data_IF_427319394349
#
_entry.id   IF_427319394349
#
_cell.length_a   1.000
_cell.length_b   1.000
_cell.length_c   1.000
_cell.angle_alpha   90.00
_cell.angle_beta   90.00
_cell.angle_gamma   90.00
#
_symmetry.space_group_name_H-M   'P 1'
#
loop_
_entity.id
_entity.type
_entity.pdbx_description
1 polymer ?
#
# COMPACT_ATOMS: atom_id res chain seq x y z
N UNK A 1 -79.09 -14.08 -26.19
CA UNK A 1 -79.20 -15.19 -26.71
C UNK A 1 -78.07 -16.34 -26.42
N UNK A 2 -78.66 -17.45 -25.74
CA UNK A 2 -78.37 -18.86 -25.82
C UNK A 2 -76.94 -19.32 -26.40
N UNK A 3 -75.92 -20.33 -25.73
CA UNK A 3 -76.88 -21.06 -24.99
C UNK A 3 -75.81 -22.27 -25.19
N UNK A 4 -75.59 -23.48 -24.17
CA UNK A 4 -75.77 -24.08 -22.85
C UNK A 4 -74.11 -24.69 -22.41
N UNK A 5 -73.99 -25.48 -21.79
CA UNK A 5 -74.70 -25.30 -19.93
C UNK A 5 -73.56 -26.54 -19.25
N UNK A 6 -74.04 -26.27 -18.19
CA UNK A 6 -74.47 -27.37 -17.46
C UNK A 6 -73.52 -28.68 -17.02
N UNK A 7 -73.59 -29.44 -15.85
CA UNK A 7 -73.62 -29.98 -14.10
C UNK A 7 -72.41 -29.86 -13.65
N UNK A 8 -72.27 -29.16 -12.36
CA UNK A 8 -72.10 -29.40 -10.48
C UNK A 8 -71.85 -30.89 -10.61
N UNK A 9 -70.64 -31.08 -9.76
CA UNK A 9 -71.12 -31.74 -8.17
C UNK A 9 -70.02 -33.13 -8.18
N UNK A 10 -69.84 -33.20 -7.02
CA UNK A 10 -69.15 -34.67 -6.19
C UNK A 10 -68.47 -35.71 -6.45
N UNK A 11 -67.58 -35.75 -5.41
CA UNK A 11 -67.22 -36.74 -4.39
C UNK A 11 -67.39 -38.50 -4.98
N UNK A 12 -66.02 -39.08 -4.64
CA UNK A 12 -66.12 -40.06 -4.00
C UNK A 12 -64.41 -40.88 -4.00
N UNK A 13 -64.12 -41.62 -2.45
CA UNK A 13 -62.43 -42.13 -2.72
C UNK A 13 -62.87 -43.43 -3.35
N UNK A 14 -61.52 -43.92 -4.05
CA UNK A 14 -61.05 -44.97 -3.60
C UNK A 14 -59.62 -44.94 -3.21
N UNK A 15 -58.73 -45.76 -2.72
CA UNK A 15 -57.09 -45.54 -2.41
C UNK A 15 -56.66 -46.60 -3.09
N UNK A 16 -55.17 -46.21 -4.33
CA UNK A 16 -54.74 -47.18 -4.17
C UNK A 16 -53.47 -46.52 -3.61
N UNK A 17 -52.22 -47.43 -2.93
CA UNK A 17 -51.23 -47.24 -2.48
C UNK A 17 -50.16 -47.35 -3.52
N UNK A 18 -49.14 -46.53 -3.69
CA UNK A 18 -48.17 -47.31 -4.34
C UNK A 18 -46.82 -46.06 -3.66
N UNK A 19 -45.46 -46.52 -3.47
CA UNK A 19 -44.62 -46.07 -2.61
C UNK A 19 -43.70 -45.13 -3.51
N UNK A 20 -43.73 -43.92 -2.97
CA UNK A 20 -42.33 -42.98 -3.93
C UNK A 20 -41.10 -43.32 -3.12
N UNK A 21 -39.87 -43.69 -4.13
CA UNK A 21 -38.57 -43.83 -3.58
C UNK A 21 -38.31 -42.47 -2.95
N UNK A 22 -37.81 -42.53 -1.79
CA UNK A 22 -36.65 -41.73 -1.30
C UNK A 22 -35.29 -41.77 -2.15
N UNK A 23 -35.25 -40.25 -2.96
CA UNK A 23 -33.97 -39.63 -3.53
C UNK A 23 -33.11 -39.30 -3.06
N UNK A 24 -32.00 -40.05 -2.35
CA UNK A 24 -30.69 -39.45 -1.45
C UNK A 24 -30.09 -38.65 -2.54
N UNK A 25 -30.07 -37.40 -2.19
CA UNK A 25 -29.49 -35.99 -3.06
C UNK A 25 -27.96 -36.89 -2.02
N UNK A 26 -27.36 -37.47 -2.95
CA UNK A 26 -25.72 -37.43 -2.89
C UNK A 26 -25.31 -35.67 -2.71
N UNK A 27 -24.35 -35.23 -1.96
CA UNK A 27 -23.74 -33.92 -1.77
C UNK A 27 -22.57 -34.53 -2.89
N UNK A 28 -22.50 -33.60 -3.69
CA UNK A 28 -21.08 -33.70 -4.20
C UNK A 28 -20.12 -33.10 -3.30
N UNK A 29 -19.01 -33.92 -3.27
CA UNK A 29 -18.20 -33.03 -2.65
C UNK A 29 -17.11 -32.93 -3.64
N UNK A 30 -17.23 -31.27 -3.53
CA UNK A 30 -16.20 -30.66 -4.26
C UNK A 30 -15.03 -30.46 -3.82
N UNK A 31 -13.85 -32.09 -4.10
CA UNK A 31 -12.62 -32.36 -3.93
C UNK A 31 -11.89 -31.30 -4.76
N UNK A 32 -11.30 -30.00 -4.38
CA UNK A 32 -10.80 -29.48 -5.30
C UNK A 32 -8.70 -30.19 -5.18
N UNK A 33 -8.68 -31.04 -5.80
CA UNK A 33 -7.44 -31.66 -5.57
C UNK A 33 -6.51 -30.08 -6.14
N UNK A 34 -5.68 -29.90 -4.58
CA UNK A 34 -4.93 -28.51 -4.37
C UNK A 34 -3.58 -28.91 -5.51
N UNK A 35 -3.46 -28.01 -6.36
CA UNK A 35 -2.47 -27.65 -7.98
C UNK A 35 -1.43 -27.92 -6.79
N UNK A 36 -0.51 -28.70 -7.09
CA UNK A 36 0.66 -28.77 -6.42
C UNK A 36 1.68 -27.97 -7.36
N UNK A 37 2.05 -27.18 -6.38
CA UNK A 37 3.23 -25.62 -7.20
C UNK A 37 4.09 -26.28 -8.07
N UNK A 38 4.13 -25.70 -9.40
CA UNK A 38 5.70 -26.16 -9.67
C UNK A 38 6.85 -25.84 -9.13
N UNK A 39 7.91 -26.55 -9.85
CA UNK A 39 9.28 -26.47 -9.39
C UNK A 39 9.38 -24.71 -9.35
N UNK A 40 8.80 -24.02 -10.16
CA UNK A 40 9.74 -22.96 -10.53
C UNK A 40 8.75 -21.55 -9.22
N UNK A 41 7.54 -22.14 -9.19
CA UNK A 41 6.81 -21.97 -7.77
C UNK A 41 7.33 -22.11 -6.61
N UNK A 42 7.87 -23.32 -6.68
CA UNK A 42 8.40 -23.49 -5.26
C UNK A 42 9.66 -22.81 -4.78
N UNK A 43 10.37 -22.67 -5.83
CA UNK A 43 11.72 -21.74 -6.25
C UNK A 43 11.48 -20.40 -5.69
N UNK A 44 10.64 -19.74 -6.51
CA UNK A 44 9.94 -18.43 -6.37
C UNK A 44 9.58 -18.03 -5.05
N UNK A 45 8.63 -19.25 -4.14
CA UNK A 45 7.97 -19.23 -2.44
C UNK A 45 9.36 -19.19 -1.61
N UNK A 46 10.30 -19.70 -2.15
CA UNK A 46 10.98 -19.97 -1.00
C UNK A 46 12.34 -18.63 -1.30
N UNK A 47 12.79 -17.82 -2.39
CA UNK A 47 13.13 -16.67 -2.33
C UNK A 47 12.54 -16.13 -1.34
N UNK A 48 10.94 -15.64 -1.79
CA UNK A 48 10.25 -14.73 -1.48
C UNK A 48 10.08 -14.50 -0.06
N UNK A 49 9.90 -16.02 0.51
CA UNK A 49 9.59 -16.12 2.17
C UNK A 49 10.78 -16.01 2.69
N UNK A 50 11.97 -16.19 1.82
CA UNK A 50 13.66 -15.69 2.50
C UNK A 50 13.38 -14.61 2.35
N UNK A 51 13.30 -13.39 1.76
CA UNK A 51 13.12 -12.21 1.93
C UNK A 51 12.33 -11.98 2.67
N UNK A 52 11.08 -12.15 2.62
CA UNK A 52 10.24 -11.82 3.58
C UNK A 52 10.38 -11.71 5.51
N UNK A 53 11.23 -12.69 5.76
CA UNK A 53 11.47 -13.55 7.04
C UNK A 53 12.93 -13.79 7.59
N UNK A 54 14.00 -12.63 6.25
CA UNK A 54 15.23 -12.45 6.96
C UNK A 54 16.04 -12.04 8.13
N UNK A 55 15.14 -11.36 9.30
CA UNK A 55 15.43 -11.23 10.31
C UNK A 55 14.85 -12.55 11.37
N UNK A 56 13.90 -13.01 10.88
CA UNK A 56 13.73 -14.48 12.13
C UNK A 56 14.36 -15.45 11.71
N UNK A 57 15.53 -15.69 10.74
CA UNK A 57 16.81 -16.51 10.82
C UNK A 57 17.94 -16.69 11.66
N UNK A 58 18.26 -15.33 12.16
CA UNK A 58 18.75 -14.96 13.13
C UNK A 58 18.28 -14.95 14.46
N UNK A 59 17.28 -15.56 14.96
CA UNK A 59 16.91 -15.69 16.52
C UNK A 59 16.48 -16.73 16.95
N UNK A 60 16.36 -17.89 16.06
CA UNK A 60 15.95 -19.35 16.68
C UNK A 60 16.79 -19.71 17.72
N UNK A 61 16.52 -20.21 18.71
CA UNK A 61 16.34 -21.21 20.01
C UNK A 61 15.64 -22.47 19.13
N UNK A 62 16.14 -23.87 18.59
CA UNK A 62 15.29 -24.88 18.70
C UNK A 62 14.55 -24.91 19.76
N UNK A 63 13.00 -24.94 20.02
CA UNK A 63 11.83 -25.49 20.65
C UNK A 63 10.68 -25.59 20.31
N UNK A 64 10.49 -26.00 20.67
CA UNK A 64 8.53 -26.79 20.19
C UNK A 64 7.61 -25.83 20.13
N UNK A 65 6.49 -26.24 19.50
CA UNK A 65 5.38 -24.86 19.23
C UNK A 65 4.63 -24.65 20.48
N UNK A 66 4.61 -23.54 21.02
CA UNK A 66 4.14 -23.07 22.39
C UNK A 66 2.56 -22.86 22.02
N UNK A 67 1.98 -23.67 22.16
CA UNK A 67 -0.01 -23.29 22.03
C UNK A 67 -0.38 -22.30 23.38
N UNK A 68 -0.57 -20.98 22.72
CA UNK A 68 -1.39 -20.03 23.48
C UNK A 68 -2.71 -20.47 23.69
N UNK A 69 -3.15 -20.52 24.85
CA UNK A 69 -5.00 -21.04 24.63
C UNK A 69 -5.84 -19.61 25.68
N UNK A 70 -5.88 -19.39 25.00
CA UNK A 70 -7.47 -18.16 25.33
C UNK A 70 -8.63 -18.73 25.86
N UNK A 71 -9.01 -17.89 27.33
CA UNK A 71 -9.72 -18.52 27.89
C UNK A 71 -11.39 -18.30 27.91
N UNK A 72 -11.52 -18.53 26.63
CA UNK A 72 -13.01 -18.43 26.07
C UNK A 72 -13.15 -19.27 25.14
N UNK A 73 -13.35 -20.49 24.74
CA UNK A 73 -13.18 -22.10 24.04
C UNK A 73 -13.84 -21.98 22.78
N UNK A 74 -13.75 -20.59 22.30
CA UNK A 74 -14.26 -20.70 20.82
C UNK A 74 -12.80 -20.80 19.81
N UNK A 75 -12.84 -22.31 19.45
CA UNK A 75 -11.77 -22.62 17.80
C UNK A 75 -12.25 -21.53 17.18
N UNK A 76 -11.63 -20.82 17.16
CA UNK A 76 -11.30 -20.08 15.71
C UNK A 76 -10.56 -20.79 14.91
N UNK A 77 -10.78 -21.94 13.47
CA UNK A 77 -9.93 -22.59 13.02
C UNK A 77 -9.26 -21.39 12.38
N UNK A 78 -8.29 -20.94 12.53
CA UNK A 78 -6.84 -20.85 12.03
C UNK A 78 -6.85 -22.12 10.67
N UNK A 79 -7.20 -21.88 10.14
CA UNK A 79 -6.99 -23.09 8.86
C UNK A 79 -5.70 -23.64 8.35
N UNK A 80 -5.36 -24.60 8.92
CA UNK A 80 -4.06 -25.22 8.21
C UNK A 80 -3.68 -25.51 6.16
N UNK A 81 -3.66 -23.83 6.35
CA UNK A 81 -3.00 -23.73 4.47
C UNK A 81 -1.72 -23.28 4.60
N UNK A 82 -0.78 -24.58 4.34
CA UNK A 82 0.59 -23.43 4.23
C UNK A 82 0.40 -22.16 3.87
N UNK A 83 1.89 -21.90 4.72
CA UNK A 83 2.11 -19.89 5.01
C UNK A 83 2.14 -18.99 3.85
N UNK A 84 0.84 -18.75 4.00
CA UNK A 84 0.55 -17.89 2.42
C UNK A 84 1.03 -16.51 2.57
N UNK A 85 2.19 -16.43 1.93
CA UNK A 85 3.18 -15.09 2.29
C UNK A 85 2.17 -13.91 1.29
N UNK A 86 0.99 -13.03 2.33
CA UNK A 86 0.57 -11.83 2.20
C UNK A 86 0.94 -10.73 1.94
N UNK A 87 1.37 -10.25 0.40
CA UNK A 87 1.77 -8.35 0.24
C UNK A 87 0.18 -7.65 -0.15
N UNK A 88 0.40 -6.32 0.74
CA UNK A 88 -0.54 -5.52 0.46
C UNK A 88 0.68 -4.82 0.09
N UNK A 89 0.04 -3.89 -0.89
CA UNK A 89 0.95 -2.95 -1.75
C UNK A 89 0.80 -1.47 -1.92
N UNK A 90 -1.09 -1.22 -1.57
CA UNK A 90 -1.62 -0.05 -1.97
C UNK A 90 -2.38 0.31 -0.78
N UNK A 91 -2.21 1.20 0.53
CA UNK A 91 -2.76 1.38 1.26
C UNK A 91 -2.76 2.52 1.98
N UNK A 92 -3.49 3.34 2.50
CA UNK A 92 -3.87 5.24 2.73
C UNK A 92 -3.96 5.08 4.23
N UNK A 93 -3.46 5.75 5.31
CA UNK A 93 -3.72 6.30 6.40
C UNK A 93 -4.47 7.23 6.74
N UNK A 94 -4.78 8.18 8.04
CA UNK A 94 -4.75 9.55 8.36
C UNK A 94 -3.97 10.69 8.30
N UNK A 95 -2.84 9.84 7.42
CA UNK A 95 -1.61 11.11 7.50
C UNK A 95 -1.82 11.47 5.97
N UNK A 96 -2.99 10.68 4.71
CA UNK A 96 -3.53 11.42 3.67
C UNK A 96 -5.09 11.27 3.70
N UNK A 97 -5.74 10.60 3.44
CA UNK A 97 -7.36 10.30 3.60
C UNK A 97 -7.88 9.24 3.90
N UNK A 98 -6.72 8.23 4.59
CA UNK A 98 -7.17 7.07 5.10
C UNK A 98 -8.21 7.58 6.69
N UNK A 99 -8.23 6.49 7.37
CA UNK A 99 -9.40 6.72 8.54
C UNK A 99 -8.70 6.03 9.94
N UNK A 100 -7.48 5.19 9.29
CA UNK A 100 -6.62 4.78 10.14
C UNK A 100 -5.60 5.26 10.39
N UNK A 101 -5.12 5.86 11.79
CA UNK A 101 -3.63 5.70 12.03
C UNK A 101 -2.37 4.60 11.39
N UNK A 102 -1.34 4.66 11.38
CA UNK A 102 -0.26 3.83 10.72
C UNK A 102 -0.75 3.15 11.16
N UNK A 103 -0.47 2.78 12.63
CA UNK A 103 -0.49 1.79 13.70
C UNK A 103 -1.51 1.16 13.71
N UNK A 104 -2.91 1.65 13.70
CA UNK A 104 -4.06 0.61 13.13
C UNK A 104 -4.34 0.08 11.92
N UNK A 105 -3.48 0.79 10.87
CA UNK A 105 -3.77 0.18 9.71
C UNK A 105 -2.37 -1.38 9.43
N UNK A 106 -1.16 -0.94 10.11
CA UNK A 106 -0.52 -2.30 10.34
C UNK A 106 -1.59 -3.46 11.20
N UNK A 107 -1.95 -3.08 12.30
CA UNK A 107 -2.88 -3.63 13.05
C UNK A 107 -3.81 -4.44 12.35
N UNK A 108 -4.30 -3.75 11.95
CA UNK A 108 -5.47 -4.32 10.37
C UNK A 108 -5.29 -5.35 9.65
N UNK A 109 -3.66 -4.73 9.09
CA UNK A 109 -2.56 -5.55 8.06
C UNK A 109 -2.59 -7.02 8.75
N UNK A 110 -2.14 -6.95 10.17
CA UNK A 110 -1.79 -8.37 10.66
C UNK A 110 -3.24 -8.83 10.84
N UNK A 111 -4.05 -8.92 11.12
CA UNK A 111 -5.19 -9.45 11.40
C UNK A 111 -5.43 -10.03 10.19
N UNK A 112 -5.57 -9.69 9.33
CA UNK A 112 -5.74 -10.08 7.95
C UNK A 112 -4.36 -11.12 7.80
N UNK A 113 -3.49 -11.57 8.09
CA UNK A 113 -2.60 -12.19 7.67
C UNK A 113 -1.61 -11.49 6.76
N UNK A 114 -1.78 -10.12 6.75
CA UNK A 114 -0.58 -9.76 5.77
C UNK A 114 0.77 -9.85 6.19
N UNK A 115 1.94 -9.86 5.37
CA UNK A 115 3.47 -9.98 6.11
C UNK A 115 4.21 -9.12 5.44
N UNK A 116 3.93 -8.17 4.61
CA UNK A 116 4.22 -7.10 4.52
C UNK A 116 3.37 -6.10 3.03
N UNK A 117 3.55 -4.69 3.93
CA UNK A 117 2.57 -3.86 3.93
C UNK A 117 3.43 -2.78 3.46
N UNK A 118 2.96 -2.25 2.08
CA UNK A 118 3.43 -0.97 1.63
C UNK A 118 2.37 0.19 2.26
N UNK A 119 2.51 1.33 3.09
CA UNK A 119 2.03 2.66 3.37
C UNK A 119 2.55 3.48 2.17
N UNK A 120 1.34 3.86 1.56
CA UNK A 120 1.17 4.66 0.47
C UNK A 120 0.41 6.63 -0.09
N UNK A 121 0.37 6.80 1.33
CA UNK A 121 -0.14 7.70 1.31
C UNK A 121 -0.06 9.10 0.85
N UNK A 122 -0.99 9.71 -0.13
CA UNK A 122 -1.31 10.65 -1.15
C UNK A 122 -0.15 11.62 -0.33
N UNK A 123 0.78 11.86 -1.37
CA UNK A 123 1.76 13.14 -1.34
C UNK A 123 2.57 13.22 0.18
N UNK A 124 2.64 12.38 0.87
CA UNK A 124 3.37 12.22 1.84
C UNK A 124 4.12 10.97 2.41
N UNK A 125 5.25 11.03 3.25
CA UNK A 125 6.15 9.59 3.91
C UNK A 125 5.83 9.52 4.84
N UNK A 126 4.60 10.84 5.66
CA UNK A 126 4.70 10.97 7.18
C UNK A 126 4.10 10.33 8.48
N UNK A 127 3.29 8.68 7.32
CA UNK A 127 2.86 8.11 8.12
C UNK A 127 3.71 6.62 8.27
N UNK A 128 5.05 6.74 7.72
CA UNK A 128 6.20 5.58 7.35
C UNK A 128 6.65 5.31 9.12
N UNK A 129 7.44 6.52 9.74
CA UNK A 129 7.70 6.11 11.22
C UNK A 129 7.05 5.58 12.01
N UNK A 130 5.67 5.98 12.10
CA UNK A 130 4.14 5.06 13.04
C UNK A 130 4.24 4.15 12.39
N UNK A 131 3.81 3.94 11.65
CA UNK A 131 4.00 2.35 11.13
C UNK A 131 5.21 1.06 11.04
N UNK A 132 6.46 1.83 10.59
CA UNK A 132 7.72 1.20 10.96
C UNK A 132 7.66 0.51 12.16
N UNK A 133 7.24 1.36 13.67
CA UNK A 133 7.25 1.42 15.38
C UNK A 133 5.60 0.07 15.24
N UNK A 134 4.71 -0.16 15.07
CA UNK A 134 3.82 -0.57 14.77
C UNK A 134 4.16 -2.33 14.58
N UNK A 135 4.75 -1.96 13.34
CA UNK A 135 5.28 -3.37 12.58
C UNK A 135 6.11 -4.14 13.56
N UNK A 136 6.43 -3.72 14.71
CA UNK A 136 8.02 -4.64 15.52
C UNK A 136 6.82 -5.56 15.80
N UNK A 137 6.18 -5.02 16.60
CA UNK A 137 4.87 -6.06 17.69
C UNK A 137 4.05 -7.44 16.71
N UNK A 138 3.52 -6.72 15.70
CA UNK A 138 3.11 -7.19 14.46
C UNK A 138 3.66 -8.42 13.59
N UNK A 139 5.36 -8.22 13.68
CA UNK A 139 6.53 -8.88 12.74
C UNK A 139 6.12 -8.80 11.24
N UNK A 140 5.28 -7.53 10.92
CA UNK A 140 5.35 -7.14 9.28
C UNK A 140 6.14 -6.02 8.92
N UNK A 141 6.56 -6.87 7.99
CA UNK A 141 7.62 -6.37 6.61
C UNK A 141 7.24 -4.65 6.26
N UNK A 142 7.45 -3.66 6.72
CA UNK A 142 7.24 -2.51 6.14
C UNK A 142 7.75 -1.78 4.81
N UNK A 143 6.98 -1.80 3.27
CA UNK A 143 7.76 -0.82 2.42
C UNK A 143 7.71 0.64 2.48
N UNK A 144 8.50 1.29 2.82
CA UNK A 144 8.29 2.65 2.79
C UNK A 144 7.73 3.01 1.42
N UNK A 145 6.56 4.27 0.70
CA UNK A 145 5.96 4.01 -0.12
C UNK A 145 5.40 5.59 -0.05
N UNK A 146 5.00 6.25 -1.15
CA UNK A 146 3.63 7.16 -1.07
C UNK A 146 3.12 7.32 -2.82
N UNK A 147 1.57 7.34 -2.29
CA UNK A 147 0.81 7.63 -3.64
C UNK A 147 1.18 9.07 -4.52
N UNK A 148 1.74 9.09 -5.59
CA UNK A 148 2.33 10.68 -5.80
C UNK A 148 1.10 11.15 -6.52
N UNK A 149 0.78 11.93 -6.34
CA UNK A 149 -0.49 12.44 -7.32
C UNK A 149 0.30 13.81 -8.51
N UNK A 150 -0.47 13.10 -10.00
CA UNK A 150 0.26 13.72 -11.14
C UNK A 150 -1.21 14.06 -11.82
N UNK A 151 -0.40 14.75 -13.28
CA UNK A 151 -1.49 15.21 -13.81
C UNK A 151 -0.67 14.27 -15.17
N UNK A 152 -1.26 14.64 -16.69
CA UNK A 152 -0.96 13.84 -17.84
C UNK A 152 -1.88 14.72 -18.99
N UNK A 153 -0.65 14.83 -20.12
CA UNK A 153 -0.88 15.48 -21.32
C UNK A 153 -1.28 15.01 -22.41
N UNK A 154 -2.04 14.27 -22.92
CA UNK A 154 -1.73 12.92 -24.31
C UNK A 154 -1.37 13.22 -25.02
N UNK A 155 -1.23 14.39 -25.60
CA UNK A 155 -1.04 14.74 -27.00
C UNK A 155 -0.43 16.53 -26.67
N UNK A 156 0.17 17.01 -25.24
CA UNK A 156 0.95 17.93 -25.28
C UNK A 156 -0.02 19.12 -24.47
N UNK A 157 0.49 19.98 -24.22
CA UNK A 157 -0.25 21.04 -23.37
C UNK A 157 -1.84 21.60 -23.66
N UNK A 158 -2.33 20.97 -24.71
CA UNK A 158 -3.41 21.60 -25.54
C UNK A 158 -4.91 20.98 -24.82
N UNK A 159 -4.34 19.44 -24.85
CA UNK A 159 -5.62 18.42 -24.39
C UNK A 159 -5.66 19.13 -23.19
N UNK A 160 -7.05 18.55 -22.42
CA UNK A 160 -7.58 18.83 -20.75
C UNK A 160 -6.48 17.40 -20.10
N UNK A 161 -5.78 18.24 -19.16
CA UNK A 161 -5.73 16.89 -18.44
C UNK A 161 -5.82 16.42 -17.64
N UNK A 162 -5.27 14.98 -17.31
CA UNK A 162 -5.84 13.58 -16.91
C UNK A 162 -5.25 13.49 -15.54
N UNK A 163 -6.12 13.58 -14.46
CA UNK A 163 -5.20 13.11 -13.08
C UNK A 163 -4.79 11.64 -12.98
N UNK A 164 -3.13 11.42 -12.78
CA UNK A 164 -2.51 10.51 -12.79
C UNK A 164 -2.25 10.15 -11.27
N UNK A 165 -1.73 8.53 -10.81
CA UNK A 165 -0.88 8.79 -9.72
C UNK A 165 0.33 7.88 -9.53
N UNK A 166 0.86 7.60 -9.10
CA UNK A 166 2.46 7.20 -9.20
C UNK A 166 2.45 6.65 -7.93
N UNK A 167 2.54 5.17 -7.64
CA UNK A 167 2.97 5.01 -6.60
C UNK A 167 4.47 4.78 -6.40
N UNK A 168 5.44 4.93 -5.13
CA UNK A 168 6.55 5.15 -5.17
C UNK A 168 7.22 4.09 -4.11
N UNK A 169 8.00 2.85 -4.14
CA UNK A 169 8.15 2.13 -3.46
C UNK A 169 9.91 2.58 -2.96
N UNK A 170 10.30 2.93 -1.61
CA UNK A 170 11.73 2.38 -1.20
C UNK A 170 12.31 1.65 -0.24
N UNK A 171 13.17 1.58 -0.46
CA UNK A 171 14.56 1.23 0.72
C UNK A 171 13.67 0.93 2.14
N UNK A 172 14.11 0.17 2.89
CA UNK A 172 14.34 1.02 4.40
C UNK A 172 14.95 1.54 5.15
N UNK A 173 16.18 2.61 4.00
CA UNK A 173 16.52 3.72 4.27
C UNK A 173 16.00 4.64 3.91
N UNK A 174 15.09 4.51 3.12
CA UNK A 174 14.06 5.85 2.40
C UNK A 174 14.84 6.02 1.22
N UNK A 175 14.32 6.75 0.28
CA UNK A 175 15.28 7.70 -0.21
C UNK A 175 16.12 8.44 -0.50
N UNK A 176 17.17 8.08 -1.22
CA UNK A 176 18.61 8.76 -1.46
C UNK A 176 18.18 10.39 -0.69
N UNK A 177 17.82 11.16 -1.90
CA UNK A 177 17.57 12.59 -1.81
C UNK A 177 16.37 12.60 -0.92
N UNK A 178 16.28 12.49 0.36
CA UNK A 178 14.74 12.51 1.16
C UNK A 178 14.40 14.19 1.12
N UNK A 179 15.28 15.21 1.20
CA UNK A 179 14.58 16.74 1.41
C UNK A 179 14.02 16.92 -0.27
N UNK A 180 14.60 16.64 -1.16
CA UNK A 180 14.17 17.06 -2.48
C UNK A 180 12.94 16.47 -3.03
N UNK A 181 12.55 15.14 -2.52
CA UNK A 181 11.36 14.55 -2.51
C UNK A 181 10.24 14.93 -1.36
N UNK A 182 10.65 15.52 -0.56
CA UNK A 182 9.82 15.71 0.43
C UNK A 182 9.43 17.29 0.11
N UNK A 183 10.16 18.17 -0.99
CA UNK A 183 10.42 19.62 -0.94
C UNK A 183 8.99 19.48 -2.16
N UNK A 184 9.40 18.35 -3.57
CA UNK A 184 8.45 18.16 -4.53
C UNK A 184 7.30 17.44 -3.71
N UNK A 185 7.31 16.96 -2.73
CA UNK A 185 6.01 16.39 -2.12
C UNK A 185 4.74 17.39 -1.58
N UNK A 186 5.54 18.59 -1.03
CA UNK A 186 5.66 19.50 -0.07
C UNK A 186 4.58 20.36 -1.34
N UNK A 187 5.15 20.79 -2.42
CA UNK A 187 4.51 21.75 -3.40
C UNK A 187 3.46 21.31 -3.97
N UNK A 188 2.75 20.04 -3.64
CA UNK A 188 1.65 19.47 -4.00
C UNK A 188 1.07 19.39 -3.42
N UNK A 189 1.31 19.28 -1.77
CA UNK A 189 -0.11 19.22 -0.82
C UNK A 189 -0.14 20.78 -0.42
N UNK A 190 0.89 21.86 -0.86
CA UNK A 190 0.34 23.42 -1.01
C UNK A 190 -0.85 23.41 -2.08
N UNK A 191 -0.74 22.47 -3.32
CA UNK A 191 -1.34 22.96 -3.95
C UNK A 191 -3.03 22.55 -3.76
N UNK A 192 -3.29 21.26 -3.00
CA UNK A 192 -3.96 20.38 -2.58
C UNK A 192 -5.13 21.31 -1.10
N UNK A 193 -4.15 22.15 -0.42
CA UNK A 193 -4.92 23.16 0.30
C UNK A 193 -5.23 24.54 -0.53
N UNK A 194 -4.64 24.71 -1.19
CA UNK A 194 -5.04 25.92 -1.93
C UNK A 194 -6.94 25.52 -3.11
N UNK A 195 -6.55 23.84 -3.96
CA UNK A 195 -7.59 23.49 -4.11
C UNK A 195 -8.72 23.50 -3.65
N UNK A 196 -8.20 22.80 -2.26
CA UNK A 196 -9.85 22.21 -1.34
C UNK A 196 -10.41 23.77 -0.47
N UNK A 197 -9.62 24.78 -0.25
CA UNK A 197 -10.14 26.10 -0.50
C UNK A 197 -11.33 26.75 -1.65
N UNK A 198 -10.99 26.42 -3.04
CA UNK A 198 -11.72 26.78 -3.57
C UNK A 198 -12.83 25.93 -4.01
N UNK A 199 -12.75 24.25 -3.48
CA UNK A 199 -13.88 23.49 -3.53
C UNK A 199 -14.61 24.24 -2.60
N UNK A 200 -13.81 24.29 -1.31
CA UNK A 200 -15.18 24.84 -0.45
C UNK A 200 -15.89 26.21 -0.86
N UNK A 201 -15.32 27.23 -1.47
CA UNK A 201 -16.06 28.69 -2.37
C UNK A 201 -17.40 28.09 -2.97
N UNK A 202 -17.15 26.79 -4.17
CA UNK A 202 -17.80 26.78 -5.16
C UNK A 202 -18.80 25.99 -5.06
N UNK A 203 -18.46 25.07 -3.63
CA UNK A 203 -20.18 24.67 -2.74
C UNK A 203 -20.62 25.55 -2.10
N UNK A 204 -20.11 26.61 -1.30
CA UNK A 204 -21.04 27.89 -0.89
C UNK A 204 -21.78 28.39 -1.86
N UNK A 205 -21.11 28.90 -3.20
CA UNK A 205 -21.79 29.32 -4.45
C UNK A 205 -23.19 29.08 -4.39
N UNK A 206 -22.73 27.42 -4.88
CA UNK A 206 -24.11 26.32 -5.01
C UNK A 206 -25.17 26.01 -3.71
N UNK A 207 -25.35 27.51 -2.89
CA UNK A 207 -25.60 27.28 -1.46
C UNK A 207 -26.15 26.17 -0.87
N UNK A 208 -24.73 24.82 -0.95
CA UNK A 208 -24.01 24.54 0.07
C UNK A 208 -23.23 25.29 1.18
N UNK A 209 -23.90 25.74 2.18
CA UNK A 209 -22.10 26.19 3.02
C UNK A 209 -21.72 25.26 3.63
N UNK A 210 -20.60 25.24 3.52
CA UNK A 210 -19.06 24.37 4.25
C UNK A 210 -18.21 25.06 4.77
N UNK A 211 -17.96 24.88 6.41
CA UNK A 211 -16.59 25.95 6.90
C UNK A 211 -15.09 25.18 6.48
N UNK A 212 -14.48 25.91 6.06
CA UNK A 212 -12.99 25.68 5.87
C UNK A 212 -12.28 24.56 6.88
N UNK A 213 -13.19 25.19 8.63
CA UNK A 213 -12.75 24.81 9.73
C UNK A 213 -12.94 23.20 9.60
N UNK A 214 -14.38 23.07 9.18
CA UNK A 214 -15.22 21.38 9.66
C UNK A 214 -14.02 20.80 8.02
N UNK A 215 -13.79 21.06 6.82
CA UNK A 215 -12.96 20.42 6.15
C UNK A 215 -11.12 20.17 6.81
N UNK A 216 -10.79 21.11 7.33
CA UNK A 216 -9.57 20.84 8.10
C UNK A 216 -9.32 20.06 9.46
N UNK A 217 -10.65 19.85 10.31
CA UNK A 217 -10.91 18.97 11.72
C UNK A 217 -10.90 17.73 11.07
N UNK A 218 -11.63 17.50 9.74
CA UNK A 218 -11.74 16.13 9.16
C UNK A 218 -10.37 15.42 8.34
N UNK A 219 -9.78 16.32 8.12
CA UNK A 219 -8.39 16.14 7.34
C UNK A 219 -7.17 15.93 8.63
N UNK A 220 -7.47 16.85 9.60
CA UNK A 220 -6.55 16.68 10.77
C UNK A 220 -4.83 17.37 10.66
N UNK A 221 -4.51 17.53 11.48
CA UNK A 221 -3.52 18.47 11.92
C UNK A 221 -1.60 18.13 10.64
N UNK A 222 -1.94 19.04 10.06
CA UNK A 222 -0.59 18.73 8.96
C UNK A 222 -1.03 18.07 7.73
N UNK A 223 -2.50 17.32 7.46
CA UNK A 223 -2.77 17.12 6.76
C UNK A 223 -3.07 17.52 5.31
N UNK A 224 -2.94 17.88 4.08
CA UNK A 224 -3.33 18.49 2.78
C UNK A 224 -4.73 18.22 2.39
N UNK A 225 -5.79 18.44 2.45
CA UNK A 225 -7.55 17.89 2.59
C UNK A 225 -7.39 17.55 0.75
N UNK A 226 -7.56 16.68 0.80
CA UNK A 226 -7.83 16.06 -0.62
C UNK A 226 -9.61 16.02 -0.97
N UNK A 227 -10.09 15.35 -2.20
CA UNK A 227 -11.61 15.91 -2.12
C UNK A 227 -12.39 14.65 -1.59
N UNK A 228 -11.55 13.93 -0.72
CA UNK A 228 -12.71 12.92 0.16
C UNK A 228 -12.81 13.59 1.79
N UNK A 229 -11.76 14.50 1.95
CA UNK A 229 -12.09 15.30 3.20
C UNK A 229 -13.13 16.19 2.79
N UNK A 230 -13.70 16.71 1.82
CA UNK A 230 -14.90 17.63 1.50
C UNK A 230 -16.14 16.97 1.11
N UNK A 231 -15.67 15.74 0.56
CA UNK A 231 -16.90 14.63 0.68
C UNK A 231 -17.50 14.13 1.98
N UNK A 232 -16.31 14.16 2.99
CA UNK A 232 -16.99 14.27 4.28
C UNK A 232 -17.62 15.04 4.90
N UNK A 233 -17.15 16.61 4.60
CA UNK A 233 -17.41 17.71 5.32
C UNK A 233 -19.15 17.74 4.64
N UNK A 234 -19.44 17.34 3.11
CA UNK A 234 -20.84 17.43 2.76
C UNK A 234 -21.62 16.36 3.47
N UNK A 235 -21.15 15.31 3.54
CA UNK A 235 -21.91 14.05 4.58
C UNK A 235 -22.28 14.47 6.02
N UNK A 236 -21.10 15.02 6.87
CA UNK A 236 -21.17 15.57 7.95
C UNK A 236 -22.24 16.78 8.31
N UNK A 237 -22.37 17.32 7.19
CA UNK A 237 -23.14 18.47 7.15
C UNK A 237 -24.51 18.16 6.43
N UNK A 238 -24.83 16.96 6.30
CA UNK A 238 -26.14 16.69 5.83
C UNK A 238 -26.64 17.37 4.48
N UNK A 239 -25.81 17.52 3.76
CA UNK A 239 -25.85 17.89 2.33
C UNK A 239 -26.52 17.19 1.52
N UNK A 240 -25.53 15.78 1.72
CA UNK A 240 -25.72 14.44 0.70
C UNK A 240 -25.74 13.14 2.07
N UNK A 241 -26.38 12.29 1.27
CA UNK A 241 -26.29 11.15 2.27
C UNK A 241 -25.15 9.94 2.39
N UNK A 242 -24.25 10.16 1.50
CA UNK A 242 -22.62 9.72 1.50
C UNK A 242 -21.88 10.03 0.84
N UNK A 243 -20.66 9.37 0.44
CA UNK A 243 -19.36 10.05 -0.44
C UNK A 243 -19.62 9.38 -1.79
N UNK A 244 -20.37 8.44 -2.17
CA UNK A 244 -20.55 8.35 -3.53
C UNK A 244 -21.14 8.90 -4.56
N UNK A 245 -22.75 9.80 -3.38
CA UNK A 245 -23.54 11.14 -4.01
C UNK A 245 -22.48 12.33 -4.04
N UNK A 246 -21.52 12.50 -2.97
CA UNK A 246 -20.69 13.66 -2.79
C UNK A 246 -19.55 13.75 -4.12
N UNK A 247 -19.20 12.57 -4.73
CA UNK A 247 -18.59 12.44 -5.42
C UNK A 247 -19.58 12.97 -6.71
N UNK A 248 -20.56 11.72 -6.95
CA UNK A 248 -21.28 12.00 -8.31
C UNK A 248 -22.27 12.89 -8.62
N UNK A 249 -22.18 14.05 -7.78
CA UNK A 249 -23.27 15.40 -7.65
C UNK A 249 -22.19 16.50 -7.82
N UNK A 250 -20.94 16.81 -7.00
CA UNK A 250 -20.56 17.75 -6.64
C UNK A 250 -18.85 17.95 -6.98
N UNK A 251 -18.59 16.22 -6.72
CA UNK A 251 -16.58 16.13 -6.50
C UNK A 251 -16.04 15.52 -7.82
N UNK A 252 -16.46 15.19 -8.85
CA UNK A 252 -16.37 13.87 -9.90
C UNK A 252 -15.60 15.07 -10.66
N UNK A 253 -14.75 14.84 -11.79
CA UNK A 253 -13.66 15.44 -12.57
C UNK A 253 -14.65 16.41 -13.80
N UNK A 254 -14.24 17.51 -13.54
CA UNK A 254 -15.10 19.12 -14.50
C UNK A 254 -16.47 19.37 -13.48
N UNK A 255 -16.49 18.58 -12.45
CA UNK A 255 -17.80 18.44 -11.94
C UNK A 255 -18.08 19.88 -10.67
N UNK A 256 -19.44 20.32 -10.70
CA UNK A 256 -19.98 21.92 -10.10
C UNK A 256 -18.81 22.37 -8.88
N UNK A 257 -18.26 21.79 -8.44
CA UNK A 257 -17.26 22.11 -7.35
C UNK A 257 -16.18 21.76 -7.85
N UNK A 258 -15.25 21.08 -8.43
CA UNK A 258 -14.28 20.69 -8.96
C UNK A 258 -13.55 21.17 -9.20
N UNK A 259 -11.99 21.42 -8.56
CA UNK A 259 -10.96 21.86 -8.94
C UNK A 259 -9.78 21.40 -9.15
N UNK A 260 -9.02 22.14 -9.61
CA UNK A 260 -7.14 21.70 -9.69
C UNK A 260 -6.20 21.43 -9.33
N UNK A 261 -5.15 21.24 -9.14
CA UNK A 261 -4.06 21.67 -7.99
C UNK A 261 -3.31 21.82 -8.62
N UNK A 262 -1.73 21.66 -8.07
CA UNK A 262 -0.74 22.13 -8.33
C UNK A 262 0.23 20.77 -8.53
N UNK A 263 -0.40 20.15 -9.28
CA UNK A 263 -0.05 18.25 -9.78
C UNK A 263 1.59 18.30 -10.47
N UNK A 264 2.37 17.80 -10.76
CA UNK A 264 3.44 17.88 -11.27
C UNK A 264 2.72 17.24 -12.53
N UNK A 265 3.83 16.80 -13.63
CA UNK A 265 3.96 15.82 -14.66
C UNK A 265 4.15 14.20 -13.99
N UNK A 266 3.16 13.47 -14.57
CA UNK A 266 3.36 12.04 -14.30
C UNK A 266 4.96 11.87 -14.66
N UNK A 267 5.62 11.83 -15.96
CA UNK A 267 6.78 11.68 -16.58
C UNK A 267 7.69 12.39 -15.58
N UNK A 268 8.00 13.62 -14.81
CA UNK A 268 8.62 14.41 -13.34
C UNK A 268 8.69 13.50 -12.22
N UNK A 269 7.16 12.79 -11.96
CA UNK A 269 7.28 12.40 -10.67
C UNK A 269 7.84 10.88 -10.67
N UNK A 270 7.69 9.87 -11.67
CA UNK A 270 8.58 8.95 -12.20
C UNK A 270 10.16 9.09 -12.00
N UNK A 271 10.61 10.19 -13.05
CA UNK A 271 12.04 10.55 -12.81
C UNK A 271 12.60 10.72 -11.26
N UNK A 272 11.58 11.49 -10.82
CA UNK A 272 12.01 11.68 -9.18
C UNK A 272 12.29 10.52 -8.50
N UNK A 273 11.16 10.26 -8.55
CA UNK A 273 11.14 8.61 -7.83
C UNK A 273 12.50 7.74 -8.25
N UNK A 274 12.70 7.49 -9.66
CA UNK A 274 14.12 7.02 -10.37
C UNK A 274 15.59 7.53 -9.74
N UNK A 275 15.19 8.91 -9.64
CA UNK A 275 16.60 9.43 -8.72
C UNK A 275 16.68 9.48 -7.70
N UNK A 276 15.71 9.46 -6.73
CA UNK A 276 15.32 9.26 -5.41
C UNK A 276 16.00 7.94 -5.15
N UNK A 277 15.98 6.84 -5.95
CA UNK A 277 16.37 4.89 -5.63
C UNK A 277 15.20 4.82 -5.30
N UNK A 278 13.34 5.28 -6.18
CA UNK A 278 12.70 3.94 -5.51
C UNK A 278 12.22 3.09 -6.66
N UNK A 279 11.00 2.64 -6.81
CA UNK A 279 10.78 2.23 -7.77
C UNK A 279 8.79 2.56 -8.18
N UNK A 280 8.83 3.40 -9.39
CA UNK A 280 8.01 4.01 -10.00
C UNK A 280 6.87 3.06 -10.26
N UNK A 281 5.49 3.23 -10.03
CA UNK A 281 4.20 1.98 -10.73
C UNK A 281 3.23 2.93 -10.95
N UNK A 282 2.24 2.42 -12.08
CA UNK A 282 0.97 3.14 -11.75
C UNK A 282 0.29 2.55 -11.14
N UNK A 283 -0.89 3.35 -10.60
CA UNK A 283 -1.70 3.31 -9.63
C UNK A 283 -3.27 2.99 -10.65
N UNK A 284 -3.94 2.00 -10.11
CA UNK A 284 -5.06 1.47 -10.84
C UNK A 284 -5.35 2.18 -12.12
N UNK A 285 -4.79 1.55 -13.02
CA UNK A 285 -4.78 2.01 -14.48
C UNK A 285 -6.62 1.91 -14.98
N UNK A 286 -7.34 1.47 -14.92
CA UNK A 286 -8.40 1.33 -14.63
C UNK A 286 -9.56 2.67 -14.46
N UNK A 287 -8.51 3.66 -13.96
CA UNK A 287 -9.37 4.63 -13.58
C UNK A 287 -9.53 5.60 -14.70
N UNK A 288 -8.40 5.66 -15.45
CA UNK A 288 -7.98 6.41 -16.89
C UNK A 288 -8.89 6.15 -17.88
N UNK A 289 -9.11 7.23 -19.12
CA UNK A 289 -9.38 7.51 -20.05
C UNK A 289 -8.55 7.06 -21.40
N UNK A 290 -8.12 7.23 -21.15
CA UNK A 290 -6.53 6.74 -22.16
C UNK A 290 -5.64 5.70 -21.93
N UNK A 291 -6.00 4.63 -20.75
CA UNK A 291 -4.17 4.09 -20.20
C UNK A 291 -3.42 3.32 -21.04
N UNK A 292 -3.47 3.14 -22.42
CA UNK A 292 -2.70 2.60 -23.33
C UNK A 292 -1.82 3.55 -23.88
N UNK A 293 -2.27 5.02 -24.07
CA UNK A 293 -1.06 6.08 -24.17
C UNK A 293 -0.16 6.37 -23.11
N UNK A 294 -1.31 6.77 -21.93
CA UNK A 294 -0.09 7.00 -20.95
C UNK A 294 0.78 5.90 -20.51
N UNK A 295 0.51 4.84 -20.28
CA UNK A 295 1.48 3.63 -20.05
C UNK A 295 2.39 3.68 -20.93
N UNK A 296 2.61 3.24 -22.23
CA UNK A 296 3.31 3.73 -22.85
C UNK A 296 4.52 4.69 -23.05
N UNK A 297 3.92 6.12 -22.83
CA UNK A 297 4.83 7.66 -22.55
C UNK A 297 5.69 7.28 -21.08
N UNK A 298 4.32 7.01 -20.15
CA UNK A 298 5.55 6.57 -18.78
C UNK A 298 6.31 5.81 -18.80
N UNK A 299 5.91 4.22 -19.78
CA UNK A 299 7.20 3.09 -20.00
C UNK A 299 8.44 4.19 -20.44
N UNK A 300 8.36 4.96 -21.44
CA UNK A 300 9.58 6.11 -21.80
C UNK A 300 10.17 6.63 -20.56
N UNK A 301 9.47 7.30 -19.79
CA UNK A 301 10.02 7.66 -18.97
C UNK A 301 10.67 6.95 -17.36
N UNK A 302 10.66 5.93 -17.75
CA UNK A 302 11.05 4.93 -17.07
C UNK A 302 10.39 4.01 -15.76
N UNK A 303 9.05 3.93 -16.62
CA UNK A 303 8.09 3.28 -15.06
C UNK A 303 8.06 1.72 -15.20
N UNK A 304 7.92 1.29 -14.05
CA UNK A 304 8.31 0.14 -13.74
C UNK A 304 7.60 -0.83 -13.45
N UNK A 305 6.34 -0.40 -13.03
CA UNK A 305 5.56 -1.48 -13.39
C UNK A 305 3.91 -0.32 -13.28
N UNK A 306 3.02 -1.22 -13.28
CA UNK A 306 1.17 -1.00 -13.01
C UNK A 306 0.38 -1.70 -12.73
N UNK A 307 -0.41 -1.31 -11.51
CA UNK A 307 -1.53 -1.93 -11.21
C UNK A 307 -2.28 -2.91 -12.02
N UNK A 308 -2.05 -4.44 -11.60
CA UNK A 308 -3.04 -5.30 -12.49
C UNK A 308 -3.83 -6.10 -11.77
N UNK A 309 -3.45 -6.13 -10.59
CA UNK A 309 -4.54 -7.20 -9.42
C UNK A 309 -5.24 -6.22 -8.50
N UNK A 310 -6.43 -6.92 -8.41
CA UNK A 310 -7.41 -6.41 -7.50
C UNK A 310 -7.94 -7.34 -6.34
N UNK A 311 -8.84 -6.69 -6.03
CA UNK A 311 -9.69 -7.89 -5.07
C UNK A 311 -10.65 -8.81 -5.58
N UNK A 312 -10.71 -8.46 -7.08
CA UNK A 312 -12.28 -9.26 -7.68
C UNK A 312 -11.20 -10.16 -8.92
N UNK A 313 -9.68 -9.79 -8.86
CA UNK A 313 -9.00 -10.70 -9.70
C UNK A 313 -7.95 -10.32 -10.38
N UNK A 314 -7.54 -10.83 -11.45
CA UNK A 314 -6.57 -10.42 -12.11
C UNK A 314 -7.05 -9.54 -13.77
N UNK A 315 -6.79 -8.53 -13.76
CA UNK A 315 -7.01 -7.71 -15.01
C UNK A 315 -6.89 -8.13 -16.38
N UNK A 316 -7.05 -8.64 -16.98
CA UNK A 316 -6.53 -9.30 -18.47
C UNK A 316 -5.78 -8.18 -19.62
N UNK A 317 -6.64 -7.10 -19.94
CA UNK A 317 -6.28 -6.17 -20.72
C UNK A 317 -5.13 -5.17 -19.49
N UNK A 318 -5.11 -5.17 -18.68
CA UNK A 318 -3.81 -4.53 -17.99
C UNK A 318 -2.05 -5.63 -17.77
N UNK A 319 -2.53 -7.13 -17.66
CA UNK A 319 -1.75 -7.72 -18.09
C UNK A 319 -0.75 -7.72 -19.43
N UNK A 320 -2.24 -7.50 -20.01
CA UNK A 320 -1.30 -8.16 -21.50
C UNK A 320 -0.57 -6.43 -21.83
N UNK A 321 -1.31 -5.25 -21.23
CA UNK A 321 -0.18 -4.18 -21.72
C UNK A 321 0.90 -4.37 -20.87
N UNK A 322 0.83 -4.82 -20.08
CA UNK A 322 2.42 -4.88 -18.74
C UNK A 322 3.35 -6.05 -19.36
N UNK A 323 2.88 -6.86 -19.97
CA UNK A 323 3.46 -7.82 -20.89
C UNK A 323 4.45 -7.31 -22.29
N UNK A 324 3.47 -6.08 -23.09
CA UNK A 324 3.39 -5.39 -24.33
C UNK A 324 4.93 -4.75 -23.75
N UNK A 325 4.99 -3.85 -22.29
CA UNK A 325 5.65 -2.69 -22.05
C UNK A 325 6.75 -3.60 -21.18
N UNK A 326 7.08 -4.34 -21.05
CA UNK A 326 7.84 -5.24 -19.85
C UNK A 326 7.84 -4.31 -18.23
N UNK A 327 6.93 -4.25 -17.94
CA UNK A 327 6.37 -3.59 -17.10
C UNK A 327 5.94 -4.29 -15.86
N UNK A 328 5.87 -4.74 -14.74
CA UNK A 328 5.29 -5.27 -13.06
C UNK A 328 4.31 -5.36 -13.57
N UNK A 329 3.42 -6.46 -12.86
CA UNK A 329 2.25 -6.44 -12.71
C UNK A 329 1.99 -6.61 -11.50
N UNK A 330 1.53 -5.24 -10.55
CA UNK A 330 1.25 -5.48 -9.21
C UNK A 330 0.09 -5.06 -8.90
N UNK A 331 -0.32 -4.83 -7.78
CA UNK A 331 -1.59 -4.31 -7.07
C UNK A 331 -1.85 -4.50 -5.56
N UNK A 332 -2.41 -3.70 -5.29
CA UNK A 332 -2.88 -3.31 -3.80
C UNK A 332 -4.67 -3.05 -3.62
N UNK A 333 -4.90 -3.12 -2.54
CA UNK A 333 -6.57 -2.78 -2.21
C UNK A 333 -6.96 -1.48 -2.57
N UNK A 334 -6.12 -0.87 -2.41
CA UNK A 334 -6.10 0.57 -2.19
C UNK A 334 -6.98 1.46 -0.89
N UNK A 335 -7.07 0.46 -0.12
CA UNK A 335 -7.44 0.54 1.13
C UNK A 335 -7.46 1.98 1.90
N UNK A 336 -8.71 2.57 2.38
CA UNK A 336 -8.45 3.95 2.87
C UNK A 336 -9.46 3.20 4.60
N UNK A 337 -10.01 2.41 4.44
CA UNK A 337 -10.78 2.22 5.82
C UNK A 337 -12.20 2.79 6.01
N UNK A 338 -12.29 3.11 5.10
CA UNK A 338 -13.88 3.32 4.56
C UNK A 338 -14.96 3.01 5.58
N UNK A 339 -14.93 1.33 5.51
CA UNK A 339 -16.12 0.86 6.05
C UNK A 339 -17.07 -0.20 4.80
N UNK A 340 -17.76 -0.43 5.53
CA UNK A 340 -19.06 -1.66 4.62
C UNK A 340 -18.54 -2.03 3.55
N UNK A 341 -19.39 -2.02 2.46
CA UNK A 341 -19.27 -3.55 1.39
C UNK A 341 -18.30 -2.83 0.30
N UNK A 342 -18.12 -2.07 0.01
CA UNK A 342 -17.89 -1.00 -1.28
C UNK A 342 -15.88 -0.74 -0.99
N UNK A 343 -15.65 -1.46 -0.57
CA UNK A 343 -14.06 -1.03 -0.27
C UNK A 343 -13.64 -2.12 -0.36
N UNK A 344 -12.12 -2.63 -1.04
CA UNK A 344 -11.20 -3.84 -0.67
C UNK A 344 -10.81 -3.78 0.77
N UNK A 345 -10.73 -5.46 1.24
CA UNK A 345 -9.88 -5.39 2.40
C UNK A 345 -8.19 -5.51 2.38
N UNK A 346 -7.58 -4.59 3.21
CA UNK A 346 -5.71 -5.33 3.65
C UNK A 346 -5.59 -6.60 3.25
N UNK A 347 -4.68 -6.94 2.19
CA UNK A 347 -3.97 -8.28 1.73
C UNK A 347 -5.47 -9.32 0.86
N UNK A 348 -6.66 -8.34 0.33
CA UNK A 348 -7.86 -9.22 -0.44
C UNK A 348 -7.39 -9.52 -1.75
N UNK A 349 -6.02 -8.58 -1.85
CA UNK A 349 -5.77 -9.01 -3.23
C UNK A 349 -4.83 -9.82 -3.23
N UNK A 350 -4.85 -11.11 -4.18
CA UNK A 350 -4.40 -12.32 -4.55
C UNK A 350 -3.33 -12.08 -5.72
N UNK A 351 -1.96 -11.76 -5.15
CA UNK A 351 -0.63 -11.82 -5.86
C UNK A 351 -0.15 -13.10 -6.01
N UNK A 352 -0.01 -13.35 -7.34
CA UNK A 352 0.89 -14.49 -7.40
C UNK A 352 2.39 -14.63 -7.05
N UNK A 353 2.73 -16.08 -6.58
CA UNK A 353 4.50 -15.57 -6.17
C UNK A 353 4.91 -15.41 -6.79
N UNK A 354 5.10 -15.78 -8.57
CA UNK A 354 5.64 -15.57 -9.68
C UNK A 354 5.89 -14.02 -9.35
N UNK A 355 4.51 -13.36 -9.27
CA UNK A 355 4.67 -11.94 -9.52
C UNK A 355 5.94 -11.38 -8.40
N UNK A 356 5.28 -11.82 -6.94
CA UNK A 356 6.40 -11.17 -6.21
C UNK A 356 7.70 -11.51 -6.11
N UNK A 357 8.10 -12.95 -6.83
CA UNK A 357 9.77 -12.47 -6.88
C UNK A 357 9.84 -11.87 -8.31
N UNK A 358 9.36 -11.30 -8.94
CA UNK A 358 9.83 -10.67 -10.52
C UNK A 358 9.49 -9.38 -9.89
N UNK A 359 8.82 -8.62 -9.04
CA UNK A 359 8.52 -7.48 -8.12
C UNK A 359 9.99 -7.65 -7.80
N UNK A 360 10.28 -8.41 -6.92
CA UNK A 360 11.50 -8.41 -6.15
C UNK A 360 12.84 -8.05 -6.76
N UNK A 361 13.35 -9.06 -7.79
CA UNK A 361 14.44 -8.75 -8.95
C UNK A 361 14.37 -7.72 -9.67
N UNK A 362 13.28 -6.92 -9.54
CA UNK A 362 13.67 -5.31 -9.91
C UNK A 362 13.92 -4.77 -8.82
N UNK A 363 13.10 -4.33 -7.80
CA UNK A 363 13.17 -3.83 -6.44
C UNK A 363 14.62 -3.76 -6.01
N UNK A 364 14.95 -5.16 -6.16
CA UNK A 364 16.07 -5.36 -4.38
C UNK A 364 17.55 -4.58 -5.13
N UNK A 365 17.82 -4.82 -6.75
CA UNK A 365 18.77 -4.02 -7.04
C UNK A 365 18.27 -2.26 -6.89
N UNK A 366 17.80 -2.32 -7.21
CA UNK A 366 17.20 -0.38 -6.91
C UNK A 366 17.61 -0.16 -5.70
N UNK A 367 17.64 -1.00 -4.51
CA UNK A 367 17.11 -0.42 -2.96
C UNK A 367 18.35 -1.10 -2.29
N UNK A 368 19.46 -1.70 -3.38
CA UNK A 368 20.55 -2.22 -3.09
C UNK A 368 21.34 -1.04 -3.23
N UNK A 369 21.14 -0.46 -4.13
CA UNK A 369 22.18 0.80 -4.63
C UNK A 369 21.95 2.31 -3.90
N UNK A 370 20.62 2.25 -3.55
CA UNK A 370 20.45 3.10 -3.11
C UNK A 370 20.40 2.97 -1.34
N UNK A 371 20.53 2.45 -0.65
CA UNK A 371 20.96 1.89 0.81
C UNK A 371 22.31 2.20 0.73
N UNK A 372 23.38 1.88 -0.48
CA UNK A 372 24.51 2.13 -0.47
C UNK A 372 25.07 3.16 -0.23
N UNK A 373 24.22 4.19 -1.35
CA UNK A 373 24.45 5.16 -1.65
C UNK A 373 24.65 6.38 -0.57
N UNK A 374 23.41 6.14 0.13
CA UNK A 374 22.91 6.14 1.78
C UNK A 374 24.16 6.27 2.75
N UNK A 375 24.66 5.49 2.71
CA UNK A 375 25.92 4.89 4.05
C UNK A 375 27.04 5.11 3.70
N UNK A 376 27.45 5.40 1.46
CA UNK A 376 28.30 5.84 1.38
C UNK A 376 28.81 7.51 1.92
N UNK A 377 27.24 8.25 1.35
CA UNK A 377 27.35 9.86 2.10
C UNK A 377 27.53 9.57 3.46
N UNK A 378 27.10 9.28 4.32
CA UNK A 378 27.15 9.00 5.97
C UNK A 378 28.54 8.61 6.22
N UNK A 379 29.25 7.54 5.52
CA UNK A 379 30.41 7.70 5.79
C UNK A 379 31.55 8.79 5.48
N UNK A 380 31.10 9.22 4.49
CA UNK A 380 31.98 10.57 4.06
C UNK A 380 31.56 11.76 4.79
N UNK A 381 29.98 11.75 5.10
CA UNK A 381 29.64 13.00 5.88
C UNK A 381 29.10 12.74 7.20
N UNK A 382 30.14 12.14 8.32
CA UNK A 382 29.05 11.77 9.66
C UNK A 382 28.87 12.44 10.45
N UNK A 383 27.30 12.68 10.51
CA UNK A 383 26.65 13.96 10.93
C UNK A 383 25.07 13.26 11.77
N UNK A 384 25.31 14.10 12.90
CA UNK A 384 23.36 13.45 13.35
C UNK A 384 22.28 13.60 12.36
N UNK A 385 22.76 14.74 11.36
CA UNK A 385 21.41 15.03 10.54
C UNK A 385 21.57 13.72 9.55
N UNK A 386 22.49 13.50 8.72
CA UNK A 386 22.27 12.08 8.03
C UNK A 386 22.42 11.00 8.63
N UNK A 387 22.60 10.82 10.16
CA UNK A 387 22.14 9.88 10.87
C UNK A 387 21.00 9.63 10.97
N UNK A 388 20.01 10.88 11.35
CA UNK A 388 19.17 11.34 10.98
C UNK A 388 17.79 10.56 10.50
N UNK A 389 18.25 10.91 8.85
CA UNK A 389 17.83 10.52 7.52
C UNK A 389 18.03 9.14 7.92
N UNK A 390 18.77 7.68 7.71
CA UNK A 390 18.77 6.93 7.42
C UNK A 390 18.07 6.20 8.74
N UNK A 391 17.97 6.54 9.97
CA UNK A 391 17.13 6.12 11.20
C UNK A 391 15.47 6.32 10.82
N UNK A 392 15.26 8.07 10.33
CA UNK A 392 13.67 8.34 10.37
C UNK A 392 13.01 6.65 9.62
N UNK A 393 13.93 5.90 8.66
CA UNK A 393 12.99 4.89 7.65
C UNK A 393 13.55 3.65 8.26
N UNK A 394 14.83 3.55 8.73
CA UNK A 394 14.90 2.52 9.91
C UNK A 394 14.53 1.90 10.90
N UNK A 395 14.59 1.05 11.49
CA UNK A 395 14.45 0.53 13.02
C UNK A 395 15.11 1.16 13.91
N UNK A 396 15.05 2.15 14.53
CA UNK A 396 15.39 2.35 16.05
C UNK A 396 13.96 2.20 17.11
N UNK A 397 14.83 0.97 18.13
CA UNK A 397 15.33 1.62 19.31
C UNK A 397 16.34 0.48 19.43
N UNK A 398 17.89 1.11 19.86
CA UNK A 398 18.69 0.89 20.87
C UNK A 398 20.09 1.58 20.82
N UNK A 399 20.48 1.96 21.42
CA UNK A 399 21.48 2.77 21.64
C UNK A 399 22.35 2.20 20.41
N UNK A 400 23.23 3.09 18.73
CA UNK A 400 23.86 2.56 18.10
C UNK A 400 25.06 3.04 18.67
N UNK A 401 25.96 2.07 18.92
CA UNK A 401 27.54 2.12 20.07
C UNK A 401 28.06 2.44 18.78
N UNK A 402 28.45 1.94 17.63
CA UNK A 402 29.19 2.51 16.21
C UNK A 402 28.55 2.19 15.30
N UNK A 403 29.48 2.81 14.09
CA UNK A 403 29.05 2.49 12.79
C UNK A 403 28.58 1.27 11.93
N UNK A 404 29.34 0.47 12.73
CA UNK A 404 29.32 -0.72 12.16
C UNK A 404 27.32 -1.20 12.52
N UNK A 405 27.19 -0.84 14.09
CA UNK A 405 25.87 -1.57 14.06
C UNK A 405 24.18 -0.68 12.91
N UNK A 406 24.93 0.15 12.69
CA UNK A 406 24.13 1.00 11.97
C UNK A 406 24.15 0.38 10.56
N UNK A 407 25.09 -0.26 9.84
CA UNK A 407 25.28 -0.68 8.62
C UNK A 407 24.62 -2.30 9.26
N UNK A 408 24.68 -2.83 9.92
CA UNK A 408 24.35 -4.78 9.87
C UNK A 408 22.46 -4.41 10.92
N UNK A 409 22.14 -3.16 10.88
CA UNK A 409 21.16 -3.16 10.99
C UNK A 409 20.15 -2.95 9.44
N UNK A 410 20.63 -1.74 8.67
CA UNK A 410 20.37 -1.26 7.68
C UNK A 410 20.38 -2.81 6.68
N UNK A 411 21.56 -3.35 6.38
CA UNK A 411 21.51 -4.66 5.80
C UNK A 411 20.92 -5.73 6.04
N UNK A 412 20.86 -5.59 7.51
CA UNK A 412 20.52 -7.12 7.96
C UNK A 412 18.70 -7.26 7.82
N UNK A 413 17.92 -6.04 7.64
CA UNK A 413 16.91 -5.99 7.08
C UNK A 413 15.87 -6.48 6.21
N UNK A 414 16.88 -6.20 4.94
CA UNK A 414 16.40 -6.26 3.57
C UNK A 414 17.29 -7.14 2.73
N UNK A 415 18.79 -7.24 3.01
CA UNK A 415 19.32 -8.11 1.95
C UNK A 415 19.81 -9.65 2.62
N UNK A 416 19.88 -9.80 1.73
CA UNK A 416 20.58 -11.75 1.45
C UNK A 416 21.77 -12.04 2.11
N UNK A 417 21.91 -12.69 3.04
CA UNK A 417 23.62 -13.18 3.01
C UNK A 417 24.57 -13.07 1.95
N UNK A 418 24.24 -13.55 0.78
CA UNK A 418 25.10 -13.12 -0.32
C UNK A 418 25.22 -11.80 -0.78
N UNK A 419 23.92 -10.68 -0.57
CA UNK A 419 24.32 -9.34 -1.16
C UNK A 419 25.01 -8.67 0.63
N UNK A 420 24.95 -9.33 1.41
CA UNK A 420 25.69 -8.59 2.22
C UNK A 420 27.36 -8.62 2.70
N UNK A 421 27.64 -9.69 1.72
CA UNK A 421 28.67 -10.44 1.77
C UNK A 421 29.38 -9.89 0.34
N UNK A 422 28.72 -9.16 -0.18
CA UNK A 422 29.54 -8.06 -1.93
C UNK A 422 30.39 -7.46 -1.50
N UNK A 423 31.68 -7.19 -1.52
CA UNK A 423 32.96 -6.49 -1.42
C UNK A 423 32.34 -4.75 -1.40
N UNK A 424 31.73 -4.52 -2.19
CA UNK A 424 30.84 -3.09 -2.07
C UNK A 424 30.26 -2.97 -0.63
N UNK A 425 29.53 -3.63 -0.60
CA UNK A 425 29.17 -3.61 1.27
C UNK A 425 30.15 -3.83 2.45
N UNK A 426 31.13 -4.35 1.81
CA UNK A 426 32.28 -5.07 2.95
C UNK A 426 33.35 -3.72 2.75
N UNK A 427 33.52 -2.72 1.64
CA UNK A 427 34.04 -1.59 1.75
C UNK A 427 33.38 -0.47 2.38
N UNK A 428 32.16 -0.58 2.64
CA UNK A 428 31.40 0.43 3.28
C UNK A 428 31.16 0.27 4.86
N UNK A 429 31.40 -1.05 5.27
CA UNK A 429 31.58 -1.55 6.57
C UNK A 429 33.06 -0.76 7.17
N UNK A 430 33.97 -1.02 6.20
CA UNK A 430 35.70 -0.56 6.54
C UNK A 430 35.40 0.32 6.99
N UNK A 431 34.69 1.74 6.09
CA UNK A 431 34.66 3.14 5.45
C UNK A 431 33.83 3.21 7.43
N UNK A 432 32.75 2.88 7.45
CA UNK A 432 32.18 3.40 8.67
C UNK A 432 32.44 2.50 9.99
N UNK A 433 33.24 1.46 9.78
CA UNK A 433 34.04 1.11 11.27
C UNK A 433 34.99 2.16 11.53
N UNK A 434 35.61 2.81 11.47
CA UNK A 434 36.00 4.42 11.84
C UNK A 434 35.15 5.69 12.42
N UNK A 435 33.85 5.51 12.07
CA UNK A 435 33.09 6.38 12.68
C UNK A 435 32.86 6.50 13.75
N UNK A 436 32.44 7.16 14.89
CA UNK A 436 32.01 6.96 16.11
C UNK A 436 31.10 7.77 15.75
N UNK A 437 30.03 7.14 16.62
CA UNK A 437 28.81 7.90 16.86
C UNK A 437 28.50 8.45 18.16
N UNK A 438 28.90 10.09 18.55
CA UNK A 438 28.59 10.53 19.40
C UNK A 438 26.85 10.76 20.00
N UNK A 439 27.02 9.50 21.00
CA UNK A 439 25.24 9.62 21.59
C UNK A 439 25.89 11.03 22.65
N UNK A 440 24.60 12.34 22.06
CA UNK A 440 24.61 13.60 23.22
C UNK A 440 23.95 13.04 24.64
N UNK A 441 24.70 12.64 25.23
CA UNK A 441 24.48 12.66 26.72
C UNK A 441 24.47 13.49 27.72
N UNK A 442 23.80 14.65 28.08
CA UNK A 442 24.41 15.55 29.14
C UNK A 442 24.80 15.14 30.58
N UNK A 443 26.02 15.55 30.51
CA UNK A 443 26.60 14.99 31.72
C UNK A 443 26.07 15.97 33.11
N UNK A 444 25.72 15.33 33.58
CA UNK A 444 25.21 15.78 35.26
C UNK A 444 26.82 15.46 35.90
N UNK A 445 27.09 17.33 36.36
CA UNK A 445 28.30 16.59 37.15
C UNK A 445 27.61 15.85 38.51
N UNK A 446 28.36 14.92 38.93
CA UNK A 446 28.59 13.85 40.20
C UNK A 446 29.75 15.51 41.07
N UNK A 447 28.63 15.87 41.56
CA UNK A 447 29.56 16.70 42.90
C UNK A 447 30.19 15.44 43.80
N UNK A 448 31.29 15.44 43.98
CA UNK A 448 31.96 14.57 45.37
C UNK A 448 32.59 15.76 46.14
N UNK A 449 32.45 15.06 47.33
CA UNK A 449 32.54 16.23 48.60
C UNK A 449 33.83 16.88 48.92
#
# INVERSE_FOLDING_TARGET
MVGDGFIINHSTNSSNKLESPKKTKKKKKRGGTKKKMTTEQTLAFKSVSEWVFLEQASSLPSTAASCVVDDFGVQKSLGRGGDKVVFELHSHSKCSDGFLSPSKLVERAHGNGVKVLALTDHDTMSGIPEALEAARRFRIKIIPGVEISTKFYPRGDSEPEEPVHILAYYSSCGPTSFEDLEKFLSNIRDGRYLRAKTMVSKLNMLKLPVKWEHVSRIAGKGVAPGRLHVARALVEAGYVENLKQAFSRYLFDGGPAYSTGSEPLAEEAIQMICDTGGVAVLAHPWSLKNPVTIIKRLKEAGLHGIEVYRSDGKLAVYSDLAETYDLLKLGGSDYHGRGGHGESELGSVNLPVLVLRDFLKVARPIWCRSIRHILENYAEEPSDFNLAKITRFGKGVSPVSCGKDLIDRCLSSWLTNEERQNAVFEAVRLKLSHVSINQGGIQVPIESK
#
